data_IF_560461166493
#
_entry.id   IF_560461166493
#
_cell.length_a   1.000
_cell.length_b   1.000
_cell.length_c   1.000
_cell.angle_alpha   90.00
_cell.angle_beta   90.00
_cell.angle_gamma   90.00
#
_symmetry.space_group_name_H-M   'P 1'
#
loop_
_entity.id
_entity.type
_entity.pdbx_description
1 polymer ?
#
# COMPACT_ATOMS: atom_id res chain seq x y z
N UNK A 1 35.68 -34.82 13.86
CA UNK A 1 34.06 -35.07 13.67
C UNK A 1 33.78 -33.81 14.35
N UNK A 2 34.74 -33.13 15.63
CA UNK A 2 34.22 -31.53 15.90
C UNK A 2 34.11 -30.76 15.15
N UNK A 3 34.90 -30.24 13.94
CA UNK A 3 34.94 -28.96 13.01
C UNK A 3 34.40 -29.32 12.39
N UNK A 4 33.39 -30.48 11.65
CA UNK A 4 31.92 -29.96 11.03
C UNK A 4 30.47 -29.99 12.26
N UNK A 5 30.46 -29.76 13.22
CA UNK A 5 29.58 -29.38 14.31
C UNK A 5 29.78 -28.00 14.46
N UNK A 6 30.68 -27.92 14.82
CA UNK A 6 31.08 -25.56 15.13
C UNK A 6 30.95 -25.39 13.60
N UNK A 7 31.26 -25.93 12.52
CA UNK A 7 30.87 -25.14 11.04
C UNK A 7 29.22 -25.43 10.84
N UNK A 8 28.76 -26.28 11.10
CA UNK A 8 27.18 -26.30 11.30
C UNK A 8 26.69 -24.80 11.72
N UNK A 9 27.08 -24.98 13.43
CA UNK A 9 26.55 -24.09 14.30
C UNK A 9 27.24 -22.60 13.86
N UNK A 10 27.86 -22.27 13.51
CA UNK A 10 28.53 -21.15 12.87
C UNK A 10 27.60 -20.75 11.67
N UNK A 11 27.18 -21.59 11.06
CA UNK A 11 26.46 -21.16 9.64
C UNK A 11 25.37 -20.98 10.38
N UNK A 12 24.91 -21.57 11.09
CA UNK A 12 23.23 -21.28 11.61
C UNK A 12 23.11 -20.25 12.31
N UNK A 13 24.35 -19.99 13.00
CA UNK A 13 24.28 -18.03 13.56
C UNK A 13 24.38 -16.97 12.98
N UNK A 14 25.53 -17.90 11.72
CA UNK A 14 25.14 -16.61 10.83
C UNK A 14 23.81 -16.45 10.07
N UNK A 15 22.88 -17.64 9.42
CA UNK A 15 21.75 -17.46 8.85
C UNK A 15 20.84 -17.04 9.89
N UNK A 16 20.71 -17.21 11.32
CA UNK A 16 19.97 -16.40 11.97
C UNK A 16 20.27 -15.28 12.07
N UNK A 17 21.57 -14.55 12.46
CA UNK A 17 21.72 -13.19 12.11
C UNK A 17 21.08 -12.22 10.99
N UNK A 18 21.44 -13.30 9.38
CA UNK A 18 20.58 -12.61 8.61
C UNK A 18 19.29 -12.58 8.16
N UNK A 19 18.84 -13.16 8.48
CA UNK A 19 17.18 -13.57 9.21
C UNK A 19 16.58 -12.59 10.00
N UNK A 20 17.02 -12.64 10.86
CA UNK A 20 16.68 -10.99 11.61
C UNK A 20 16.47 -10.08 10.47
N UNK A 21 18.09 -9.79 10.36
CA UNK A 21 17.89 -8.32 9.80
C UNK A 21 16.81 -7.73 8.29
N UNK A 22 16.76 -9.57 7.97
CA UNK A 22 15.90 -9.29 6.72
C UNK A 22 14.12 -9.08 7.00
N UNK A 23 13.85 -9.52 7.95
CA UNK A 23 12.81 -9.55 8.93
C UNK A 23 12.19 -7.86 9.50
N UNK A 24 13.34 -7.51 9.81
CA UNK A 24 13.10 -5.96 10.24
C UNK A 24 13.57 -4.77 9.24
N UNK A 25 14.31 -5.17 8.21
CA UNK A 25 14.02 -4.40 6.92
C UNK A 25 12.02 -4.72 6.18
N UNK A 26 11.87 -5.86 6.25
CA UNK A 26 10.58 -6.11 5.97
C UNK A 26 9.45 -5.40 6.51
N UNK A 27 9.65 -5.35 7.95
CA UNK A 27 8.78 -4.82 9.25
C UNK A 27 8.90 -3.47 8.65
N UNK A 28 9.69 -2.43 8.17
CA UNK A 28 10.06 -1.32 8.06
C UNK A 28 9.28 -1.17 6.84
N UNK A 29 9.29 -1.89 5.93
CA UNK A 29 8.65 -1.99 4.75
C UNK A 29 7.82 -1.65 3.97
N UNK A 30 6.95 -2.45 5.17
CA UNK A 30 5.28 -3.05 5.25
C UNK A 30 4.65 -1.68 6.05
N UNK A 31 5.95 -1.53 7.31
CA UNK A 31 5.35 0.20 7.76
C UNK A 31 5.14 0.97 7.00
N UNK A 32 5.95 1.27 6.22
CA UNK A 32 5.75 2.40 4.80
C UNK A 32 4.77 2.37 4.18
N UNK A 33 4.66 0.89 3.49
CA UNK A 33 3.87 0.82 2.67
C UNK A 33 1.93 0.83 3.60
N UNK A 34 2.25 0.63 4.35
CA UNK A 34 0.48 0.92 5.50
C UNK A 34 0.30 2.51 5.49
N UNK A 35 1.23 2.67 5.76
CA UNK A 35 1.58 4.48 5.90
C UNK A 35 0.75 5.15 4.18
N UNK A 36 1.22 4.40 3.24
CA UNK A 36 0.95 5.48 2.07
C UNK A 36 -0.54 5.11 1.88
N UNK A 37 -0.61 3.45 2.50
CA UNK A 37 -2.17 3.34 2.26
C UNK A 37 -2.82 4.62 3.27
N UNK A 38 -2.93 4.34 4.47
CA UNK A 38 -3.72 5.06 5.10
C UNK A 38 -4.08 6.98 4.46
N UNK A 39 -2.70 7.64 3.84
CA UNK A 39 -2.78 8.46 3.10
C UNK A 39 -3.47 8.31 1.70
N UNK A 40 -3.51 7.60 0.92
CA UNK A 40 -4.79 7.35 0.10
C UNK A 40 -5.88 7.30 0.18
N UNK A 41 -6.26 6.34 1.12
CA UNK A 41 -7.87 6.58 1.56
C UNK A 41 -8.48 7.43 2.36
N UNK A 42 -7.05 8.65 2.69
CA UNK A 42 -7.37 10.19 3.34
C UNK A 42 -7.75 11.16 2.09
N UNK A 43 -7.76 10.61 1.07
CA UNK A 43 -7.58 11.62 -0.61
C UNK A 43 -8.78 11.33 -0.79
N UNK A 44 -9.57 10.05 -0.54
CA UNK A 44 -10.56 9.67 -1.46
C UNK A 44 -11.70 10.13 -0.72
N UNK A 45 -12.34 10.83 -2.12
CA UNK A 45 -14.04 11.61 -1.48
C UNK A 45 -14.74 10.25 -1.02
N UNK A 46 -15.81 11.48 0.39
CA UNK A 46 -16.88 10.97 0.73
C UNK A 46 -17.96 10.40 -0.18
N UNK A 47 -17.84 9.05 -0.26
CA UNK A 47 -18.86 8.54 -1.32
C UNK A 47 -20.44 8.53 -0.33
N UNK A 48 -20.89 8.86 0.41
CA UNK A 48 -21.94 9.29 1.78
C UNK A 48 -22.18 10.70 0.76
N UNK A 49 -21.22 11.71 1.17
CA UNK A 49 -21.03 13.07 0.37
C UNK A 49 -21.81 13.04 -1.10
N UNK A 50 -20.92 12.63 -1.97
CA UNK A 50 -21.08 12.35 -3.42
C UNK A 50 -22.93 11.82 -3.66
N UNK A 51 -23.55 11.14 -3.19
CA UNK A 51 -24.77 10.00 -3.09
C UNK A 51 -25.79 11.13 -2.67
N UNK A 52 -25.57 12.20 -1.63
CA UNK A 52 -26.46 13.72 -1.53
C UNK A 52 -26.47 14.31 -2.93
N UNK A 53 -25.52 14.31 -4.12
CA UNK A 53 -25.22 14.96 -5.03
C UNK A 53 -25.92 14.26 -6.24
N UNK A 54 -25.78 13.10 -5.93
CA UNK A 54 -25.58 11.98 -7.16
C UNK A 54 -26.38 10.48 -6.65
N UNK A 55 -27.92 10.56 -6.44
CA UNK A 55 -28.49 9.45 -5.42
C UNK A 55 -28.33 8.13 -6.13
N UNK A 56 -28.38 8.16 -7.78
CA UNK A 56 -28.46 6.88 -8.38
C UNK A 56 -27.11 6.60 -9.26
N UNK A 57 -25.76 6.92 -8.19
CA UNK A 57 -24.37 6.53 -8.49
C UNK A 57 -24.17 5.49 -7.66
N UNK A 58 -22.77 4.67 -8.31
CA UNK A 58 -21.83 3.87 -7.57
C UNK A 58 -20.39 4.29 -7.83
N UNK A 59 -19.81 3.58 -6.43
CA UNK A 59 -18.00 4.08 -6.76
C UNK A 59 -17.71 2.57 -6.42
N UNK A 60 -16.80 2.56 -7.29
CA UNK A 60 -16.21 1.31 -6.46
C UNK A 60 -14.40 1.13 -6.98
N UNK A 61 -13.83 1.07 -6.13
CA UNK A 61 -12.25 1.30 -5.49
C UNK A 61 -12.08 0.17 -5.31
N UNK A 62 -11.18 -0.41 -5.63
CA UNK A 62 -10.81 -1.92 -5.51
C UNK A 62 -9.51 -2.32 -5.84
N UNK A 63 -8.57 -1.30 -4.85
CA UNK A 63 -6.79 -1.91 -5.40
C UNK A 63 -6.35 -3.29 -5.71
N UNK A 64 -5.35 -2.84 -6.51
CA UNK A 64 -4.55 -4.89 -6.46
C UNK A 64 -4.06 -5.20 -5.36
N UNK A 65 -3.40 -4.02 -5.25
CA UNK A 65 -2.47 -4.48 -4.27
C UNK A 65 -2.31 -3.58 -2.82
N UNK A 66 -2.10 -3.38 -1.66
CA UNK A 66 -2.44 -2.78 -0.07
C UNK A 66 -2.28 -1.16 -0.50
N UNK A 67 -1.47 -1.08 -1.33
CA UNK A 67 -1.87 0.86 -2.00
C UNK A 67 -2.28 0.73 -3.45
N UNK A 68 -3.45 1.52 -4.58
CA UNK A 68 -3.26 1.64 -5.84
C UNK A 68 -2.88 2.87 -6.54
N UNK A 69 -2.79 2.71 -7.29
CA UNK A 69 -2.21 3.69 -8.48
C UNK A 69 -3.30 4.41 -8.92
N UNK A 70 -4.56 4.00 -8.85
CA UNK A 70 -6.12 5.15 -9.47
C UNK A 70 -6.46 5.56 -8.03
N UNK A 71 -6.60 7.18 -8.55
CA UNK A 71 -7.08 7.65 -7.42
C UNK A 71 -8.44 8.20 -7.89
N UNK A 72 -9.41 8.81 -7.21
CA UNK A 72 -10.73 8.93 -8.36
C UNK A 72 -10.78 10.61 -6.99
N UNK A 73 -11.72 11.81 -7.14
CA UNK A 73 -11.86 12.71 -6.63
C UNK A 73 -13.18 13.20 -7.40
N UNK A 74 -14.02 13.61 -6.51
CA UNK A 74 -15.17 14.01 -6.42
C UNK A 74 -15.67 15.01 -5.69
N UNK A 75 -16.25 16.60 -5.97
CA UNK A 75 -16.25 17.51 -6.00
C UNK A 75 -17.34 18.23 -5.92
N UNK A 76 -18.29 19.43 -5.21
CA UNK A 76 -19.94 19.72 -5.58
C UNK A 76 -19.38 21.50 -5.82
N UNK A 77 -19.62 21.93 -6.49
CA UNK A 77 -19.53 23.27 -6.68
C UNK A 77 -21.32 24.02 -7.05
N UNK A 78 -21.07 25.36 -6.80
CA UNK A 78 -22.76 26.15 -7.28
C UNK A 78 -23.22 26.05 -8.19
N UNK A 79 -21.80 25.78 -9.40
CA UNK A 79 -22.65 25.51 -10.90
C UNK A 79 -22.58 24.22 -11.59
N UNK A 80 -22.09 23.41 -10.44
CA UNK A 80 -21.62 22.01 -11.67
C UNK A 80 -20.72 20.97 -10.06
N UNK A 81 -20.77 19.44 -10.76
CA UNK A 81 -20.26 18.63 -9.89
C UNK A 81 -19.04 18.20 -11.18
N UNK A 82 -17.76 18.24 -10.73
CA UNK A 82 -16.55 17.36 -11.47
C UNK A 82 -16.29 15.71 -10.74
N UNK A 83 -16.00 15.22 -11.53
CA UNK A 83 -15.57 14.30 -11.01
C UNK A 83 -14.19 14.02 -11.67
N UNK A 84 -12.93 13.40 -11.31
CA UNK A 84 -11.40 13.18 -12.00
C UNK A 84 -11.39 11.93 -11.84
N UNK A 85 -11.03 11.35 -12.54
CA UNK A 85 -10.30 9.35 -12.63
C UNK A 85 -8.95 9.52 -12.71
N UNK A 86 -7.80 9.37 -11.93
CA UNK A 86 -7.06 9.50 -11.94
C UNK A 86 -5.84 8.01 -12.06
N UNK A 87 -5.96 7.60 -13.39
CA UNK A 87 -4.79 6.50 -13.40
C UNK A 87 -3.27 6.83 -12.95
N UNK A 88 -2.88 6.51 -12.12
CA UNK A 88 -1.06 6.64 -11.80
C UNK A 88 -1.01 5.50 -11.83
N UNK A 89 -0.81 5.09 -13.32
CA UNK A 89 0.26 4.09 -13.83
C UNK A 89 1.95 4.06 -13.62
N UNK A 90 2.14 3.75 -12.89
CA UNK A 90 3.78 3.73 -12.91
C UNK A 90 4.41 4.36 -11.72
N UNK A 91 3.91 4.97 -10.87
CA UNK A 91 4.76 5.59 -9.56
C UNK A 91 3.80 5.77 -8.43
N UNK A 92 4.39 5.35 -7.37
CA UNK A 92 5.47 5.80 -6.29
C UNK A 92 5.43 4.36 -5.65
N UNK A 93 4.72 3.06 -5.33
CA UNK A 93 5.41 1.82 -4.71
C UNK A 93 5.33 0.71 -5.74
N UNK A 94 5.89 0.46 -6.98
CA UNK A 94 6.35 -1.11 -7.31
C UNK A 94 7.09 -1.83 -6.23
N UNK A 95 6.89 -2.17 -5.16
CA UNK A 95 7.57 -3.29 -4.58
C UNK A 95 6.61 -4.81 -4.70
N UNK A 96 6.91 -5.36 -5.62
CA UNK A 96 7.05 -6.55 -6.61
C UNK A 96 7.09 -7.44 -5.54
N UNK A 97 6.05 -7.54 -4.24
CA UNK A 97 6.73 -9.23 -3.51
C UNK A 97 6.17 -10.34 -4.55
#
# INVERSE_FOLDING_TARGET
>A
MISLQQTVARRTAELSKTLRGVEEANGHIMASIRYAKNLQESMLPSVTEIRTYLPDSFFIWKPRDIVGGDIFYADRFESGFLIAVIDCTGTAFRARL
#
